data_IF_058894761846
#
_entry.id   IF_058894761846
#
_cell.length_a   1.000
_cell.length_b   1.000
_cell.length_c   1.000
_cell.angle_alpha   90.00
_cell.angle_beta   90.00
_cell.angle_gamma   90.00
#
_symmetry.space_group_name_H-M   'P 1'
#
loop_
_entity.id
_entity.type
_entity.pdbx_description
1 polymer ?
#
# COMPACT_ATOMS: atom_id res chain seq x y z
N UNK A 1 60.92 12.63 54.99
CA UNK A 1 59.35 13.34 54.85
C UNK A 1 59.68 12.63 53.16
N UNK A 2 58.37 11.89 52.79
CA UNK A 2 58.10 11.47 51.30
C UNK A 2 56.63 11.92 50.92
N UNK A 3 56.07 13.12 50.37
CA UNK A 3 55.24 13.75 50.13
C UNK A 3 54.46 12.94 49.08
N UNK A 4 53.13 12.55 49.59
CA UNK A 4 52.03 11.46 48.75
C UNK A 4 51.13 12.43 47.94
N UNK A 5 51.55 12.55 46.52
CA UNK A 5 50.67 13.59 46.10
C UNK A 5 49.00 12.62 45.32
N UNK A 6 48.02 12.77 46.36
CA UNK A 6 46.53 12.38 45.70
C UNK A 6 46.52 13.13 44.46
N UNK A 7 46.51 12.40 43.30
CA UNK A 7 45.96 12.83 42.17
C UNK A 7 44.51 12.20 41.96
N UNK A 8 43.84 13.03 41.77
CA UNK A 8 42.50 13.36 41.72
C UNK A 8 41.88 12.74 40.12
N UNK A 9 41.52 11.74 40.30
CA UNK A 9 41.12 11.60 38.61
C UNK A 9 39.34 12.25 38.31
N UNK A 10 39.47 13.01 37.77
CA UNK A 10 38.14 13.65 37.15
C UNK A 10 37.25 12.18 36.76
N UNK A 11 36.21 11.76 36.65
CA UNK A 11 35.35 11.16 35.94
C UNK A 11 35.02 12.45 34.90
N UNK A 12 35.35 12.14 34.13
CA UNK A 12 35.08 12.34 32.68
C UNK A 12 33.40 12.32 32.71
N UNK A 13 32.50 13.12 32.84
CA UNK A 13 30.81 13.10 32.24
C UNK A 13 30.99 12.79 30.80
N UNK A 14 30.53 11.29 31.14
CA UNK A 14 30.46 10.80 29.69
C UNK A 14 28.44 11.11 29.25
N UNK A 15 28.73 12.16 28.69
CA UNK A 15 27.27 12.61 27.84
C UNK A 15 26.85 11.44 27.39
N UNK A 16 26.01 11.04 27.50
CA UNK A 16 24.89 10.17 27.00
C UNK A 16 23.85 10.84 26.32
N UNK A 17 24.31 11.25 25.29
CA UNK A 17 23.58 11.70 24.19
C UNK A 17 22.43 10.48 24.25
N UNK A 18 20.82 10.77 25.01
CA UNK A 18 20.02 10.16 24.72
C UNK A 18 19.59 10.56 22.69
N UNK A 19 19.65 10.10 21.96
CA UNK A 19 18.78 10.01 20.93
C UNK A 19 17.53 9.73 21.50
N UNK A 20 16.52 10.99 21.83
CA UNK A 20 15.28 10.78 21.95
C UNK A 20 14.76 10.18 20.53
N UNK A 21 14.85 9.17 20.23
CA UNK A 21 14.22 8.25 19.01
C UNK A 21 12.62 9.05 19.28
N UNK A 22 12.25 9.64 18.38
CA UNK A 22 10.63 10.05 18.47
C UNK A 22 10.48 8.36 18.15
N UNK A 23 9.19 8.57 18.68
CA UNK A 23 7.89 7.44 19.10
C UNK A 23 7.39 7.20 17.44
N UNK A 24 7.17 6.10 17.27
CA UNK A 24 6.02 5.95 16.14
C UNK A 24 5.29 6.61 16.15
N UNK A 25 4.83 7.06 14.94
CA UNK A 25 3.76 8.56 14.23
C UNK A 25 3.14 8.10 13.60
N UNK A 26 1.78 8.08 13.46
CA UNK A 26 0.95 7.92 12.05
C UNK A 26 0.34 9.10 12.04
N UNK A 27 0.89 9.46 11.08
CA UNK A 27 -0.32 11.03 10.69
C UNK A 27 -1.80 10.84 9.81
N UNK A 28 -1.73 9.57 9.12
CA UNK A 28 -2.67 9.27 8.16
C UNK A 28 -2.46 7.80 7.39
N UNK A 29 -3.72 7.31 7.42
CA UNK A 29 -4.01 5.86 6.49
C UNK A 29 -4.54 6.23 5.69
N UNK A 30 -4.07 5.43 4.24
CA UNK A 30 -4.79 4.70 2.90
C UNK A 30 -5.07 3.38 2.20
N UNK A 31 -6.23 3.32 2.76
CA UNK A 31 -6.57 1.86 1.74
C UNK A 31 -7.45 1.48 0.22
N UNK A 32 -7.30 0.30 -0.04
CA UNK A 32 -7.77 0.43 -1.64
C UNK A 32 -8.30 -1.18 -1.41
N UNK A 33 -9.52 -1.52 -1.84
CA UNK A 33 -9.82 -2.54 -1.63
C UNK A 33 -9.86 -2.82 -3.72
N UNK A 34 -9.14 -4.36 -3.99
CA UNK A 34 -8.63 -4.42 -5.70
C UNK A 34 -8.86 -5.64 -6.19
N UNK A 35 -10.42 -5.53 -6.93
CA UNK A 35 -10.96 -6.78 -7.80
C UNK A 35 -10.47 -7.06 -8.79
N UNK A 36 -9.91 -8.02 -8.81
CA UNK A 36 -9.00 -8.65 -10.19
C UNK A 36 -10.04 -9.30 -10.45
N UNK A 37 -10.15 -8.86 -12.20
CA UNK A 37 -11.01 -9.51 -13.26
C UNK A 37 -10.69 -10.28 -13.86
N UNK A 38 -9.51 -10.83 -14.14
CA UNK A 38 -8.84 -12.00 -14.62
C UNK A 38 -9.33 -13.23 -14.57
N UNK A 39 -10.49 -13.20 -13.58
CA UNK A 39 -11.63 -14.25 -13.36
C UNK A 39 -12.35 -14.37 -12.48
N UNK A 40 -13.47 -15.12 -12.64
CA UNK A 40 -14.40 -14.89 -12.50
C UNK A 40 -14.97 -16.42 -11.05
N UNK A 41 -15.06 -16.12 -9.74
CA UNK A 41 -15.44 -14.59 -9.07
C UNK A 41 -14.29 -13.78 -8.97
N UNK A 42 -14.48 -12.47 -9.01
CA UNK A 42 -12.97 -11.52 -9.21
C UNK A 42 -12.10 -11.84 -7.67
N UNK A 43 -10.86 -11.93 -8.16
CA UNK A 43 -9.52 -11.95 -6.60
C UNK A 43 -9.85 -10.42 -6.04
N UNK A 44 -10.05 -10.72 -4.45
CA UNK A 44 -10.21 -10.00 -4.25
C UNK A 44 -8.69 -9.54 -3.19
N UNK A 45 -8.17 -8.48 -3.01
CA UNK A 45 -7.32 -8.08 -2.52
C UNK A 45 -7.32 -6.54 -1.56
N UNK A 46 -6.87 -6.66 -0.46
CA UNK A 46 -6.45 -5.11 0.31
C UNK A 46 -5.31 -4.48 0.09
N UNK A 47 -5.16 -3.49 -0.08
CA UNK A 47 -3.54 -2.46 0.04
C UNK A 47 -4.05 -1.57 0.93
N UNK A 48 -2.91 -1.33 1.90
CA UNK A 48 -3.03 -0.30 3.14
C UNK A 48 -1.51 0.48 3.48
N UNK A 49 -1.65 1.50 3.10
CA UNK A 49 -0.31 2.39 3.71
C UNK A 49 -0.93 3.60 4.64
N UNK A 50 0.03 3.52 5.36
CA UNK A 50 0.53 4.55 6.34
C UNK A 50 1.37 5.95 5.97
N UNK A 51 1.07 6.90 6.11
CA UNK A 51 1.94 7.99 6.23
C UNK A 51 2.61 7.71 7.54
N UNK A 52 3.83 7.95 7.59
CA UNK A 52 4.60 8.05 9.42
C UNK A 52 5.12 9.70 9.56
N UNK A 53 4.93 10.21 10.39
CA UNK A 53 5.99 11.55 10.94
C UNK A 53 7.47 10.59 10.87
N UNK A 54 7.49 9.68 11.80
CA UNK A 54 8.35 9.07 11.85
C UNK A 54 9.60 8.95 10.75
N UNK A 55 10.62 8.00 10.65
CA UNK A 55 11.32 7.35 9.89
C UNK A 55 10.80 6.37 9.34
N UNK A 56 9.86 6.15 8.08
CA UNK A 56 9.63 4.82 7.46
C UNK A 56 10.69 3.70 7.42
N UNK A 57 11.79 3.83 7.31
CA UNK A 57 12.58 2.70 6.97
C UNK A 57 13.06 1.96 8.63
N UNK A 58 12.29 2.61 9.82
CA UNK A 58 12.64 1.91 11.00
C UNK A 58 11.23 1.00 11.27
N UNK A 59 10.37 0.79 9.81
CA UNK A 59 9.01 0.12 9.89
C UNK A 59 9.16 -1.10 9.95
N UNK A 60 8.90 -2.32 11.07
CA UNK A 60 8.90 -3.24 11.39
C UNK A 60 8.14 -4.06 10.99
N UNK A 61 6.87 -4.01 10.81
CA UNK A 61 5.49 -4.56 11.23
C UNK A 61 4.25 -3.70 10.98
N UNK A 62 2.89 -4.40 10.18
CA UNK A 62 2.05 -3.76 10.08
C UNK A 62 0.58 -4.89 11.04
N UNK A 63 -0.03 -4.30 11.70
CA UNK A 63 -0.73 -5.55 11.67
C UNK A 63 -1.94 -4.80 11.70
N UNK A 64 -3.21 -5.54 10.99
CA UNK A 64 -4.59 -4.92 10.72
C UNK A 64 -5.98 -6.06 11.44
N UNK A 65 -7.13 -5.74 11.46
CA UNK A 65 -7.57 -6.05 12.21
C UNK A 65 -9.00 -5.32 12.15
N UNK A 66 -9.78 -6.34 11.62
CA UNK A 66 -11.13 -6.08 11.67
C UNK A 66 -11.95 -6.03 13.13
N UNK A 67 -12.69 -4.92 13.48
CA UNK A 67 -13.11 -4.70 14.57
C UNK A 67 -14.48 -5.76 14.25
N UNK A 68 -15.60 -6.15 14.10
CA UNK A 68 -16.12 -6.88 13.56
C UNK A 68 -16.27 -8.28 13.78
N UNK A 69 -15.53 -8.69 13.04
CA UNK A 69 -15.23 -10.00 12.51
C UNK A 69 -13.90 -10.73 13.50
N UNK A 70 -12.58 -9.64 13.41
CA UNK A 70 -11.33 -10.22 14.47
C UNK A 70 -10.57 -10.68 13.84
N UNK A 71 -10.68 -10.50 12.27
CA UNK A 71 -10.33 -11.41 11.07
C UNK A 71 -9.08 -10.38 11.41
N UNK A 72 -7.60 -10.86 11.47
CA UNK A 72 -6.48 -10.26 11.21
C UNK A 72 -5.34 -10.83 10.47
N UNK A 73 -4.72 -9.81 10.24
CA UNK A 73 -3.19 -9.84 9.35
C UNK A 73 -1.83 -9.58 10.05
N UNK A 74 -1.30 -9.66 9.64
CA UNK A 74 0.28 -9.05 10.21
C UNK A 74 1.37 -9.35 8.84
N UNK A 75 1.49 -7.93 8.34
CA UNK A 75 2.29 -7.81 7.46
C UNK A 75 3.96 -7.71 7.58
N UNK A 76 5.14 -8.25 7.47
CA UNK A 76 6.47 -8.25 7.64
C UNK A 76 6.92 -7.90 6.60
N UNK A 77 6.79 -8.32 5.40
CA UNK A 77 7.18 -7.15 4.13
C UNK A 77 6.91 -6.44 4.01
N UNK A 78 6.77 -5.48 4.29
CA UNK A 78 6.51 -3.70 4.13
C UNK A 78 7.20 -2.93 2.56
N UNK A 79 6.15 -2.63 2.09
CA UNK A 79 6.24 -1.66 0.67
C UNK A 79 6.82 -0.45 1.25
N UNK A 80 7.71 0.30 1.44
CA UNK A 80 8.42 1.35 1.10
C UNK A 80 7.75 2.57 0.03
N UNK A 81 7.55 3.60 0.14
CA UNK A 81 8.05 4.59 -1.04
C UNK A 81 7.76 6.30 -0.24
N UNK A 82 7.97 7.03 -1.29
CA UNK A 82 7.78 8.64 -0.94
C UNK A 82 6.99 9.45 -2.43
N UNK A 83 6.06 9.73 -1.42
CA UNK A 83 4.72 10.39 -2.63
C UNK A 83 5.34 11.63 -3.05
N UNK A 84 4.55 12.47 -4.33
CA UNK A 84 5.01 13.63 -5.33
C UNK A 84 5.19 14.83 -4.24
N UNK A 85 4.79 14.95 -2.83
CA UNK A 85 4.67 15.62 -1.88
C UNK A 85 6.23 14.92 -0.63
N UNK A 86 6.74 14.17 -1.04
CA UNK A 86 7.67 13.93 -0.32
C UNK A 86 7.40 13.54 1.15
N UNK A 87 5.37 13.07 1.64
CA UNK A 87 5.56 12.24 2.40
C UNK A 87 5.81 10.54 2.33
N UNK A 88 6.14 10.21 3.15
CA UNK A 88 6.64 8.76 3.41
C UNK A 88 5.98 7.74 3.75
N UNK A 89 6.16 6.88 2.91
CA UNK A 89 4.55 5.88 3.07
C UNK A 89 5.17 4.58 3.59
N UNK A 90 4.68 4.08 4.19
CA UNK A 90 4.53 2.30 4.52
C UNK A 90 3.70 1.49 4.96
N UNK A 91 3.67 0.79 4.17
CA UNK A 91 2.53 -0.94 4.09
C UNK A 91 2.68 -2.35 3.91
N UNK A 92 1.24 -2.18 3.19
CA UNK A 92 1.02 -4.00 2.56
C UNK A 92 0.17 -3.69 1.24
N UNK A 93 0.88 -3.92 -0.17
CA UNK A 93 -0.20 -3.97 -1.11
C UNK A 93 -1.00 -5.30 -1.46
N UNK A 94 -0.99 -6.35 -0.67
CA UNK A 94 -0.99 -7.35 -1.41
C UNK A 94 -1.76 -8.37 0.16
N UNK A 95 -2.61 -7.93 0.51
CA UNK A 95 -3.65 -8.70 1.75
C UNK A 95 -4.66 -9.29 0.76
N UNK A 96 -4.84 -10.84 1.42
CA UNK A 96 -5.82 -11.22 0.88
C UNK A 96 -6.32 -12.00 2.13
N UNK A 97 -7.66 -12.41 1.70
CA UNK A 97 -8.58 -13.54 2.52
C UNK A 97 -8.15 -15.18 2.42
N UNK A 98 -7.76 -15.66 3.60
CA UNK A 98 -7.94 -17.04 3.36
C UNK A 98 -9.01 -17.19 2.73
N UNK A 99 -8.50 -18.48 2.02
CA UNK A 99 -9.31 -19.37 0.77
C UNK A 99 -10.55 -19.14 0.76
N UNK A 100 -11.52 -18.55 0.02
CA UNK A 100 -13.25 -18.63 -0.19
C UNK A 100 -13.68 -17.57 0.80
N UNK A 101 -12.81 -16.77 1.28
CA UNK A 101 -13.18 -15.65 2.39
C UNK A 101 -13.07 -14.45 1.79
N UNK A 102 -13.87 -13.65 2.11
CA UNK A 102 -13.67 -12.39 1.90
C UNK A 102 -12.65 -11.42 2.82
N UNK A 103 -13.07 -10.03 2.26
CA UNK A 103 -12.10 -8.91 3.14
C UNK A 103 -13.22 -8.43 3.52
N UNK A 104 -13.92 -8.38 4.64
CA UNK A 104 -15.02 -7.54 5.17
C UNK A 104 -15.06 -5.80 4.92
N UNK A 105 -16.35 -5.65 4.86
CA UNK A 105 -16.50 -4.12 4.63
C UNK A 105 -16.81 -4.02 6.37
N UNK A 106 -16.27 -2.58 6.83
CA UNK A 106 -16.18 -1.79 8.19
C UNK A 106 -15.14 -1.40 8.27
N UNK A 107 -15.18 -1.56 9.74
CA UNK A 107 -14.24 -0.89 10.93
C UNK A 107 -12.82 -1.79 11.01
N UNK A 108 -11.68 -1.00 11.08
CA UNK A 108 -10.63 -1.83 11.04
C UNK A 108 -9.16 -0.84 11.89
N UNK A 109 -8.93 -1.40 12.90
CA UNK A 109 -7.76 -1.08 13.14
C UNK A 109 -6.34 -1.80 12.66
N UNK A 110 -5.38 -0.45 12.28
CA UNK A 110 -3.96 -0.66 11.80
C UNK A 110 -3.07 -0.45 13.29
N UNK A 111 -2.25 -1.33 13.55
CA UNK A 111 -1.26 -0.99 14.28
C UNK A 111 0.12 -0.93 13.65
N UNK A 112 0.77 -0.01 13.50
CA UNK A 112 2.36 -0.12 13.09
C UNK A 112 3.16 -0.20 14.23
N UNK A 113 4.46 -0.72 13.96
CA UNK A 113 5.24 -0.99 14.75
C UNK A 113 7.00 -0.48 14.02
N UNK A 114 7.58 -0.01 15.04
CA UNK A 114 8.85 0.12 14.60
C UNK A 114 10.10 -0.91 15.00
N UNK A 115 10.68 -0.46 14.99
CA UNK A 115 12.50 -1.84 15.07
C UNK A 115 12.74 -1.50 16.42
N UNK A 116 12.15 -0.53 17.07
CA UNK A 116 12.80 -0.27 18.77
C UNK A 116 11.39 -1.26 19.41
N UNK A 117 10.32 -1.42 18.60
CA UNK A 117 8.92 -2.07 19.32
C UNK A 117 8.11 -0.75 19.93
N UNK A 118 8.43 0.14 19.36
CA UNK A 118 7.51 1.47 19.68
C UNK A 118 6.58 0.61 18.85
N UNK A 119 5.06 1.27 19.23
CA UNK A 119 3.46 1.19 18.55
C UNK A 119 2.60 2.34 18.32
N UNK A 120 1.94 2.75 17.31
CA UNK A 120 1.29 3.83 16.96
C UNK A 120 -0.17 3.12 16.57
N UNK A 121 -1.46 3.36 16.68
CA UNK A 121 -2.71 2.43 16.21
C UNK A 121 -3.43 3.73 15.36
N UNK A 122 -4.22 3.47 14.05
CA UNK A 122 -4.88 4.48 13.22
C UNK A 122 -5.80 3.64 12.89
N UNK A 123 -7.53 4.36 13.07
CA UNK A 123 -8.56 3.69 12.62
C UNK A 123 -8.80 3.68 10.81
N UNK A 124 -9.32 2.84 10.61
CA UNK A 124 -9.87 3.38 9.06
C UNK A 124 -11.01 2.17 8.29
N UNK A 125 -11.59 2.62 7.56
CA UNK A 125 -12.23 1.66 7.05
C UNK A 125 -13.00 1.12 5.42
N UNK A 126 -13.26 0.02 5.80
CA UNK A 126 -13.31 -0.20 3.68
C UNK A 126 -14.88 -0.39 3.68
N UNK A 127 -15.22 0.18 2.35
CA UNK A 127 -16.66 0.15 2.15
C UNK A 127 -16.28 -0.34 0.63
N UNK A 128 -17.15 -1.03 0.31
CA UNK A 128 -17.77 -1.22 -1.35
C UNK A 128 -18.82 -1.79 -1.56
N UNK A 129 -19.39 -1.82 -2.75
CA UNK A 129 -20.76 -1.78 -3.29
C UNK A 129 -20.54 -3.55 -3.59
N UNK A 130 -21.80 -3.93 -3.01
CA UNK A 130 -22.04 -5.77 -3.15
C UNK A 130 -22.19 -6.21 -4.40
N UNK A 131 -22.36 -5.41 -5.57
CA UNK A 131 -22.53 -6.14 -6.76
C UNK A 131 -21.01 -6.39 -7.28
N UNK A 132 -19.73 -5.55 -6.86
CA UNK A 132 -18.70 -5.88 -7.41
C UNK A 132 -18.26 -7.36 -6.92
N UNK A 133 -18.69 -8.12 -6.03
CA UNK A 133 -18.17 -10.12 -5.90
C UNK A 133 -19.22 -10.50 -6.83
N UNK A 134 -20.01 -9.94 -7.88
CA UNK A 134 -20.70 -10.92 -8.60
C UNK A 134 -20.72 -10.34 -10.30
N UNK A 135 -20.34 -9.09 -10.09
CA UNK A 135 -20.02 -8.55 -11.92
C UNK A 135 -18.84 -9.36 -12.73
N UNK A 136 -18.86 -9.31 -13.64
CA UNK A 136 -18.05 -10.11 -14.79
C UNK A 136 -17.07 -8.96 -15.36
N UNK A 137 -15.94 -9.62 -15.80
CA UNK A 137 -15.53 -7.87 -16.79
C UNK A 137 -16.05 -7.47 -17.97
N UNK A 138 -17.04 -8.41 -18.69
CA UNK A 138 -18.06 -8.01 -19.49
C UNK A 138 -19.03 -6.65 -19.16
N UNK A 139 -19.31 -7.46 -17.61
CA UNK A 139 -20.77 -6.14 -17.15
C UNK A 139 -20.17 -4.68 -17.13
N UNK A 140 -18.60 -4.53 -17.21
CA UNK A 140 -18.20 -3.30 -16.99
C UNK A 140 -18.14 -2.09 -18.69
N UNK A 141 -18.35 -1.09 -18.65
CA UNK A 141 -18.48 0.08 -17.41
C UNK A 141 -19.92 -0.36 -16.94
N UNK A 142 -20.88 -0.54 -17.53
CA UNK A 142 -22.15 -0.01 -17.19
C UNK A 142 -22.91 -0.73 -15.84
N UNK A 143 -22.55 -1.76 -15.28
CA UNK A 143 -22.45 -2.73 -14.38
C UNK A 143 -21.81 -2.00 -12.97
N UNK A 144 -20.95 -1.21 -13.32
CA UNK A 144 -20.53 0.02 -12.13
C UNK A 144 -20.42 1.13 -12.49
N UNK A 145 -21.00 2.00 -11.34
CA UNK A 145 -20.91 3.14 -10.92
C UNK A 145 -19.67 3.82 -10.70
N UNK A 146 -18.76 3.91 -11.35
CA UNK A 146 -17.33 4.07 -11.27
C UNK A 146 -17.47 5.84 -11.31
N UNK A 147 -15.89 6.16 -10.33
CA UNK A 147 -15.66 7.86 -10.13
C UNK A 147 -15.27 7.71 -11.12
N UNK A 148 -14.16 7.24 -12.02
CA UNK A 148 -12.49 7.38 -12.73
C UNK A 148 -12.33 6.18 -13.44
N UNK A 149 -11.84 6.49 -14.74
CA UNK A 149 -11.33 5.71 -15.42
C UNK A 149 -9.81 5.42 -15.33
N UNK A 150 -9.45 4.70 -14.74
CA UNK A 150 -7.47 4.83 -15.31
C UNK A 150 -6.99 3.65 -15.92
N UNK A 151 -5.35 3.84 -16.32
CA UNK A 151 -4.62 2.55 -17.12
C UNK A 151 -3.84 2.12 -15.94
N UNK A 152 -3.08 1.35 -16.04
CA UNK A 152 -2.54 0.40 -15.21
C UNK A 152 -1.90 -0.64 -16.40
N UNK A 153 0.15 0.03 -17.01
CA UNK A 153 0.51 -0.42 -17.90
C UNK A 153 2.12 -1.55 -16.79
N UNK A 154 2.02 -2.50 -17.36
CA UNK A 154 2.88 -3.23 -16.29
C UNK A 154 3.84 -3.75 -17.44
N UNK A 155 4.75 -4.67 -17.10
CA UNK A 155 5.91 -5.25 -17.57
C UNK A 155 5.44 -6.47 -18.07
N UNK A 156 6.39 -7.04 -18.55
CA UNK A 156 6.07 -8.99 -18.68
C UNK A 156 5.80 -9.64 -17.68
N UNK A 157 6.48 -9.36 -16.72
CA UNK A 157 7.02 -10.00 -15.80
C UNK A 157 6.14 -9.22 -14.66
N UNK A 158 5.02 -8.49 -14.97
CA UNK A 158 4.17 -7.68 -13.93
C UNK A 158 4.51 -6.35 -13.10
N UNK A 159 5.79 -5.85 -13.10
CA UNK A 159 6.10 -4.80 -12.85
C UNK A 159 5.67 -3.44 -13.14
N UNK A 160 4.87 -2.68 -12.28
CA UNK A 160 3.97 -1.50 -12.67
C UNK A 160 4.54 -0.56 -12.98
N UNK A 161 4.39 0.12 -14.47
CA UNK A 161 5.14 0.63 -14.71
C UNK A 161 4.57 2.35 -14.93
N UNK A 162 3.18 2.21 -15.24
CA UNK A 162 2.36 3.68 -15.20
C UNK A 162 1.06 2.98 -14.04
N UNK A 163 0.59 4.11 -13.16
CA UNK A 163 -1.40 3.89 -13.18
C UNK A 163 -1.76 5.24 -13.27
N UNK A 164 -2.72 5.77 -13.52
CA UNK A 164 -3.50 6.65 -13.93
C UNK A 164 -4.44 7.64 -14.72
N UNK A 165 -4.34 8.34 -15.32
CA UNK A 165 -5.59 8.47 -16.23
C UNK A 165 -5.04 8.15 -17.36
N UNK A 166 -6.23 7.20 -17.96
CA UNK A 166 -5.54 6.55 -20.08
C UNK A 166 -5.29 8.13 -20.45
N UNK A 167 -4.13 8.00 -21.37
CA UNK A 167 -4.31 9.36 -22.14
C UNK A 167 -4.96 8.75 -23.66
N UNK A 168 -5.15 9.88 -24.32
CA UNK A 168 -6.17 9.83 -25.63
C UNK A 168 -5.48 8.98 -26.31
N UNK A 169 -3.86 8.95 -26.55
CA UNK A 169 -2.83 8.74 -27.77
C UNK A 169 -3.22 6.92 -27.53
N UNK A 170 -3.15 6.77 -26.25
CA UNK A 170 -3.24 4.78 -25.48
C UNK A 170 -4.82 4.11 -26.28
N UNK A 171 -5.22 4.62 -27.16
CA UNK A 171 -6.16 4.19 -27.84
C UNK A 171 -5.66 3.34 -28.88
N UNK A 172 -4.84 4.09 -29.59
CA UNK A 172 -3.64 2.66 -30.09
C UNK A 172 -2.64 2.43 -29.27
N UNK A 173 -2.64 1.18 -28.40
CA UNK A 173 -1.75 0.08 -27.76
C UNK A 173 -0.65 0.15 -28.27
N UNK A 174 -0.02 0.46 -29.89
CA UNK A 174 1.29 0.72 -30.28
C UNK A 174 1.86 2.01 -29.24
N UNK A 175 1.09 2.74 -29.35
CA UNK A 175 1.81 4.19 -28.92
C UNK A 175 2.37 4.24 -27.28
N UNK A 176 1.55 2.98 -26.12
CA UNK A 176 2.13 2.74 -25.02
C UNK A 176 3.64 2.70 -25.40
N UNK A 177 3.85 1.78 -26.00
CA UNK A 177 5.87 1.32 -26.57
C UNK A 177 5.99 2.29 -26.80
N UNK A 178 5.61 3.03 -26.80
CA UNK A 178 6.66 4.82 -27.32
C UNK A 178 7.50 5.18 -26.12
N UNK A 179 6.28 5.21 -24.78
CA UNK A 179 6.38 5.92 -24.02
C UNK A 179 7.01 4.90 -22.85
N UNK A 180 6.75 3.49 -22.99
CA UNK A 180 7.25 2.56 -21.66
C UNK A 180 7.26 1.45 -23.20
N UNK A 181 8.86 1.06 -23.03
CA UNK A 181 9.07 0.10 -23.90
C UNK A 181 9.26 -1.24 -23.47
N UNK A 182 9.34 -1.49 -22.35
CA UNK A 182 9.64 -2.41 -21.49
C UNK A 182 7.75 -3.02 -21.16
N UNK A 183 6.90 -1.92 -21.40
CA UNK A 183 5.48 -2.20 -21.41
C UNK A 183 5.05 -4.07 -22.19
N UNK A 184 4.47 -4.89 -20.95
CA UNK A 184 4.36 -6.28 -22.19
C UNK A 184 2.54 -6.30 -21.78
N UNK A 185 1.90 -5.59 -20.99
CA UNK A 185 0.65 -5.70 -20.89
C UNK A 185 0.05 -4.04 -20.26
N UNK A 186 -1.12 -3.91 -21.09
CA UNK A 186 -2.31 -2.74 -20.27
C UNK A 186 -3.31 -3.20 -19.56
N UNK A 187 -3.59 -2.49 -18.50
CA UNK A 187 -5.14 -3.27 -17.92
C UNK A 187 -6.00 -1.59 -17.40
N UNK A 188 -7.21 -1.86 -18.11
CA UNK A 188 -8.00 -0.89 -17.43
C UNK A 188 -8.72 -0.53 -16.15
N UNK A 189 -8.96 0.57 -15.22
CA UNK A 189 -9.05 0.49 -14.07
C UNK A 189 -10.16 1.25 -13.98
N UNK A 190 -11.33 0.57 -13.01
CA UNK A 190 -12.79 1.76 -12.89
C UNK A 190 -12.33 1.85 -11.24
N UNK A 191 -12.45 3.20 -10.82
CA UNK A 191 -12.43 3.28 -9.52
C UNK A 191 -13.37 4.14 -8.78
N UNK A 192 -13.42 3.87 -7.93
CA UNK A 192 -14.12 4.81 -6.74
C UNK A 192 -13.26 6.38 -6.14
N UNK A 193 -14.07 7.25 -5.24
CA UNK A 193 -13.14 8.06 -5.50
C UNK A 193 -11.99 7.65 -4.71
N UNK A 194 -10.58 8.56 -4.82
CA UNK A 194 -9.68 8.41 -3.75
C UNK A 194 -9.51 6.71 -4.19
N UNK A 195 -9.40 6.16 -5.44
CA UNK A 195 -8.82 4.45 -5.56
C UNK A 195 -9.26 3.85 -4.43
N UNK A 196 -10.65 4.02 -3.73
CA UNK A 196 -10.68 3.35 -2.16
C UNK A 196 -11.46 2.06 -2.57
N UNK A 197 -11.67 1.77 -4.30
CA UNK A 197 -12.09 0.47 -4.72
C UNK A 197 -11.76 0.55 -6.00
N UNK A 198 -10.69 -0.61 -6.59
CA UNK A 198 -10.12 -0.73 -7.73
C UNK A 198 -10.56 -1.91 -8.43
N UNK A 199 -11.60 -1.85 -9.74
CA UNK A 199 -11.95 -3.02 -10.54
C UNK A 199 -11.11 -3.15 -11.58
N UNK A 200 -9.80 -4.18 -11.16
CA UNK A 200 -8.64 -3.79 -12.12
C UNK A 200 -9.58 -5.33 -13.58
N UNK A 201 -9.49 -4.66 -14.64
CA UNK A 201 -10.18 -5.45 -15.91
C UNK A 201 -8.86 -6.12 -16.91
N UNK A 202 -9.24 -7.23 -17.07
CA UNK A 202 -8.02 -8.74 -18.05
C UNK A 202 -6.99 -7.82 -18.51
N UNK A 203 -5.95 -8.45 -18.55
CA UNK A 203 -4.74 -8.02 -19.23
C UNK A 203 -4.91 -7.69 -20.49
N UNK A 204 -4.59 -6.61 -21.41
CA UNK A 204 -4.48 -6.34 -22.29
C UNK A 204 -2.85 -6.75 -23.31
N UNK A 205 -2.48 -7.69 -23.94
CA UNK A 205 -1.38 -7.86 -23.87
C UNK A 205 -1.09 -6.91 -24.94
N UNK A 206 0.69 -6.19 -25.03
CA UNK A 206 0.80 -5.21 -25.45
C UNK A 206 2.07 -5.85 -26.62
N UNK A 207 1.75 -6.25 -27.73
CA UNK A 207 2.41 -6.63 -29.16
C UNK A 207 3.77 -6.01 -29.42
N UNK A 208 5.05 -6.20 -29.25
CA UNK A 208 6.18 -5.93 -29.96
C UNK A 208 6.29 -6.48 -31.43
N UNK A 209 5.96 -5.32 -32.30
CA UNK A 209 6.05 -5.25 -33.34
C UNK A 209 8.03 -5.33 -34.11
#
# INVERSE_FOLDING_TARGET
>A
AFSLESRCYTVQDICIFSCSQDSAQIASAESSVIFDYSQNPPDMRLSVFVNSESDVRLASKIKIVNKNSGLEWNCDELVKFEDKNKNSWTGCANIVAAFGMKIPAGEYVLTYFDMAGDEDEILFSIDYPENVLTLKSEDFPDGFDYSEKKSAIYTKDGVLLYYGEEKKEWENRNTVLVDYKDAGFIRTCYTLKNDSVICLMPPENLEQQ
#
